data_IF_734861865630
#
_entry.id   IF_734861865630
#
_cell.length_a   1.000
_cell.length_b   1.000
_cell.length_c   1.000
_cell.angle_alpha   90.00
_cell.angle_beta   90.00
_cell.angle_gamma   90.00
#
_symmetry.space_group_name_H-M   'P 1'
#
loop_
_entity.id
_entity.type
_entity.pdbx_description
1 polymer ?
#
# COMPACT_ATOMS: atom_id res chain seq x y z
N UNK A 1 -66.15 39.82 12.97
CA UNK A 1 -64.95 38.52 13.08
C UNK A 1 -64.16 39.23 14.22
N UNK A 2 -63.73 38.53 15.24
CA UNK A 2 -63.00 38.72 16.41
C UNK A 2 -61.50 38.75 15.83
N UNK A 3 -60.90 39.92 16.58
CA UNK A 3 -59.19 40.55 15.97
C UNK A 3 -58.34 38.63 15.99
N UNK A 4 -59.03 37.43 17.06
CA UNK A 4 -58.65 36.66 17.44
C UNK A 4 -58.66 35.31 16.39
N UNK A 5 -59.37 35.74 15.53
CA UNK A 5 -59.46 34.99 13.86
C UNK A 5 -58.15 35.85 13.39
N UNK A 6 -58.00 36.74 12.77
CA UNK A 6 -57.08 37.06 11.88
C UNK A 6 -55.89 36.84 12.20
N UNK A 7 -55.65 37.02 13.79
CA UNK A 7 -53.82 36.40 14.26
C UNK A 7 -53.83 34.90 13.96
N UNK A 8 -54.76 34.32 14.11
CA UNK A 8 -54.98 32.79 14.16
C UNK A 8 -54.28 32.61 12.03
N UNK A 9 -55.61 32.91 11.97
CA UNK A 9 -55.32 33.00 10.03
C UNK A 9 -53.86 33.82 9.44
N UNK A 10 -53.22 34.60 10.22
CA UNK A 10 -51.94 35.33 9.96
C UNK A 10 -50.86 34.27 10.02
N UNK A 11 -51.00 33.50 11.16
CA UNK A 11 -49.99 32.60 11.83
C UNK A 11 -49.99 31.20 10.69
N UNK A 12 -51.31 30.90 11.10
CA UNK A 12 -50.98 29.72 9.52
C UNK A 12 -50.56 30.02 8.60
N UNK A 13 -50.94 31.32 7.82
CA UNK A 13 -50.48 31.74 6.25
C UNK A 13 -48.75 32.37 6.69
N UNK A 14 -48.24 32.38 7.68
CA UNK A 14 -46.88 32.59 7.93
C UNK A 14 -46.22 31.57 7.82
N UNK A 15 -46.85 29.90 8.69
CA UNK A 15 -46.80 28.91 8.75
C UNK A 15 -46.62 28.06 7.52
N UNK A 16 -47.33 28.29 6.82
CA UNK A 16 -47.61 27.93 5.07
C UNK A 16 -46.57 28.26 4.96
N UNK A 17 -46.28 29.83 4.43
CA UNK A 17 -45.06 30.03 3.52
C UNK A 17 -43.57 29.74 4.48
N UNK A 18 -43.24 29.62 5.60
CA UNK A 18 -42.14 28.96 5.98
C UNK A 18 -42.31 27.82 5.55
N UNK A 19 -43.37 26.95 5.85
CA UNK A 19 -42.92 25.11 5.05
C UNK A 19 -42.88 25.20 3.50
N UNK A 20 -43.03 26.43 2.44
CA UNK A 20 -43.23 26.59 1.15
C UNK A 20 -41.35 27.25 1.20
N UNK A 21 -41.25 27.67 1.96
CA UNK A 21 -39.57 28.48 1.80
C UNK A 21 -38.77 27.39 2.19
N UNK A 22 -39.20 26.50 3.07
CA UNK A 22 -38.17 25.40 3.66
C UNK A 22 -37.84 24.42 2.17
N UNK A 23 -38.94 24.71 1.36
CA UNK A 23 -38.42 23.48 -0.18
C UNK A 23 -37.52 23.97 -0.84
N UNK A 24 -36.22 24.42 -0.52
CA UNK A 24 -34.96 24.77 -1.05
C UNK A 24 -34.73 23.52 -1.97
N UNK A 25 -35.03 23.83 -2.69
CA UNK A 25 -34.42 23.35 -4.37
C UNK A 25 -33.21 23.41 -4.59
N UNK A 26 -32.40 23.39 -3.99
CA UNK A 26 -30.64 23.83 -4.14
C UNK A 26 -30.53 23.39 -5.56
N UNK A 27 -29.65 23.64 -6.11
CA UNK A 27 -29.37 22.70 -7.39
C UNK A 27 -29.13 21.83 -7.04
N UNK A 28 -29.08 20.65 -7.83
CA UNK A 28 -28.58 19.34 -7.81
C UNK A 28 -26.53 19.63 -7.07
N UNK A 29 -26.17 18.74 -5.98
CA UNK A 29 -25.16 18.82 -5.81
C UNK A 29 -23.81 18.43 -7.04
N UNK A 30 -22.79 19.31 -7.28
CA UNK A 30 -21.91 18.72 -8.56
C UNK A 30 -21.89 17.04 -8.35
N UNK A 31 -22.15 16.24 -9.40
CA UNK A 31 -21.36 14.69 -9.55
C UNK A 31 -20.13 14.78 -9.21
N UNK A 32 -19.86 14.36 -8.23
CA UNK A 32 -18.26 13.74 -8.44
C UNK A 32 -18.11 11.98 -8.26
N UNK A 33 -17.25 11.85 -9.37
CA UNK A 33 -16.73 10.11 -8.80
C UNK A 33 -14.83 10.39 -8.52
N UNK A 34 -14.83 9.26 -8.00
CA UNK A 34 -13.05 9.09 -7.70
C UNK A 34 -13.41 7.68 -7.90
N UNK A 35 -12.18 7.42 -9.26
CA UNK A 35 -11.86 5.66 -9.66
C UNK A 35 -10.42 5.50 -8.66
N UNK A 36 -10.45 4.72 -7.83
CA UNK A 36 -9.38 4.11 -7.43
C UNK A 36 -8.61 2.77 -7.89
N UNK A 37 -8.17 2.74 -9.02
CA UNK A 37 -7.26 1.32 -9.79
C UNK A 37 -5.76 0.99 -9.06
N UNK A 38 -5.95 -0.17 -8.51
CA UNK A 38 -4.88 -0.50 -7.43
C UNK A 38 -4.55 -1.93 -8.51
N UNK A 39 -3.82 -1.97 -8.66
CA UNK A 39 -2.68 -3.02 -9.33
C UNK A 39 -2.07 -4.33 -8.01
N UNK A 40 -2.83 -5.11 -8.39
CA UNK A 40 -2.20 -6.55 -7.41
C UNK A 40 -1.07 -7.10 -7.55
N UNK A 41 -0.08 -7.68 -6.30
CA UNK A 41 1.01 -8.26 -6.93
C UNK A 41 0.72 -9.63 -7.60
N UNK A 42 -0.47 -10.50 -7.48
CA UNK A 42 -0.91 -11.69 -8.03
C UNK A 42 -0.95 -11.68 -9.10
N UNK A 43 -0.83 -10.71 -10.19
CA UNK A 43 -2.43 -10.26 -11.14
C UNK A 43 -3.15 -10.25 -11.20
N UNK A 44 -3.98 -9.33 -9.86
CA UNK A 44 -5.09 -8.65 -10.06
C UNK A 44 -5.36 -7.35 -10.14
N UNK A 45 -6.44 -6.88 -10.20
CA UNK A 45 -6.32 -6.02 -10.08
C UNK A 45 -8.16 -5.02 -8.86
N UNK A 46 -7.53 -4.51 -8.35
CA UNK A 46 -8.91 -3.64 -7.58
C UNK A 46 -9.39 -2.54 -8.03
N UNK A 47 -10.62 -2.28 -8.20
CA UNK A 47 -11.04 -0.67 -8.85
C UNK A 47 -12.60 -0.79 -7.59
N UNK A 48 -11.76 0.54 -7.31
CA UNK A 48 -12.55 1.52 -6.60
C UNK A 48 -13.61 2.11 -6.85
N UNK A 49 -14.82 2.11 -6.78
CA UNK A 49 -15.72 3.22 -7.60
C UNK A 49 -16.45 3.97 -6.07
N UNK A 50 -15.66 5.85 -6.00
CA UNK A 50 -16.39 6.40 -4.97
C UNK A 50 -17.20 7.29 -5.74
N UNK A 51 -18.39 7.27 -5.52
CA UNK A 51 -19.25 8.32 -6.56
C UNK A 51 -20.52 8.75 -5.58
N UNK A 52 -20.17 10.01 -5.04
CA UNK A 52 -21.20 11.45 -4.97
C UNK A 52 -22.05 11.85 -5.61
N UNK A 53 -23.34 11.39 -5.53
CA UNK A 53 -24.19 11.81 -6.42
C UNK A 53 -25.64 11.08 -6.50
N UNK A 54 -26.13 11.44 -7.88
CA UNK A 54 -27.80 11.20 -7.70
C UNK A 54 -27.90 9.30 -7.99
N UNK A 55 -26.69 8.73 -7.49
CA UNK A 55 -27.24 7.32 -8.00
C UNK A 55 -28.08 6.72 -6.97
N UNK A 56 -29.10 6.22 -7.25
CA UNK A 56 -30.30 6.10 -6.27
C UNK A 56 -30.00 4.57 -5.30
N UNK A 57 -29.57 4.03 -5.77
CA UNK A 57 -29.05 2.47 -4.98
C UNK A 57 -27.42 2.34 -5.06
N UNK A 58 -26.94 1.24 -4.10
CA UNK A 58 -25.97 0.41 -3.58
C UNK A 58 -25.72 -0.42 -5.11
N UNK A 59 -27.02 -1.04 -5.66
CA UNK A 59 -27.25 -1.93 -6.26
C UNK A 59 -26.68 -1.13 -7.68
N UNK A 60 -26.86 0.05 -8.02
CA UNK A 60 -26.30 0.89 -9.25
C UNK A 60 -24.62 1.45 -9.22
N UNK A 61 -24.36 1.52 -7.88
CA UNK A 61 -22.89 1.80 -7.81
C UNK A 61 -22.36 0.31 -8.09
N UNK A 62 -22.91 -0.66 -7.33
CA UNK A 62 -22.24 -2.07 -8.29
C UNK A 62 -22.00 -2.62 -9.38
N UNK A 63 -23.33 -2.00 -10.25
CA UNK A 63 -23.49 -2.31 -11.28
C UNK A 63 -22.46 -1.66 -11.81
N UNK A 64 -22.71 -0.28 -12.15
CA UNK A 64 -21.65 0.75 -12.68
C UNK A 64 -19.91 0.33 -12.55
N UNK A 65 -19.81 0.04 -11.45
CA UNK A 65 -18.23 -0.38 -11.03
C UNK A 65 -17.80 -1.39 -11.17
N UNK A 66 -18.61 -2.52 -11.92
CA UNK A 66 -18.45 -3.93 -12.19
C UNK A 66 -18.20 -3.92 -13.66
N UNK A 67 -18.79 -2.72 -15.00
CA UNK A 67 -19.27 -2.40 -16.08
C UNK A 67 -17.95 -1.72 -16.29
N UNK A 68 -17.81 -0.86 -15.45
CA UNK A 68 -16.29 0.87 -15.45
C UNK A 68 -14.26 -1.10 -15.38
N UNK A 69 -15.04 -1.78 -14.51
CA UNK A 69 -13.92 -2.66 -14.44
C UNK A 69 -13.72 -3.79 -15.34
N UNK A 70 -14.80 -3.97 -16.47
CA UNK A 70 -14.67 -4.71 -17.07
C UNK A 70 -14.13 -4.49 -18.47
N UNK A 71 -14.52 -2.63 -18.88
CA UNK A 71 -13.89 -1.86 -19.60
C UNK A 71 -12.91 -1.47 -19.80
N UNK A 72 -11.95 -1.50 -18.18
CA UNK A 72 -10.54 -0.92 -17.86
C UNK A 72 -9.82 -1.95 -18.49
N UNK A 73 -10.46 -3.55 -17.79
CA UNK A 73 -9.76 -4.30 -18.10
C UNK A 73 -10.23 -5.59 -18.97
N UNK A 74 -9.99 -5.27 -20.73
CA UNK A 74 -10.82 -5.88 -21.26
C UNK A 74 -10.49 -7.56 -21.51
N UNK A 75 -9.23 -7.94 -20.75
CA UNK A 75 -8.41 -9.19 -20.78
C UNK A 75 -9.14 -10.22 -19.77
N UNK A 76 -9.34 -9.65 -18.40
CA UNK A 76 -10.15 -10.02 -17.27
C UNK A 76 -11.36 -11.39 -17.58
N UNK A 77 -11.08 -12.21 -17.13
CA UNK A 77 -12.75 -13.46 -17.25
C UNK A 77 -13.17 -13.16 -16.25
N UNK A 78 -12.59 -12.47 -14.30
CA UNK A 78 -13.60 -12.65 -13.39
C UNK A 78 -13.67 -11.39 -12.85
N UNK A 79 -14.49 -11.06 -12.59
CA UNK A 79 -14.75 -9.50 -11.93
C UNK A 79 -15.74 -9.66 -10.81
N UNK A 80 -15.86 -9.85 -9.23
CA UNK A 80 -16.46 -9.51 -8.87
C UNK A 80 -16.76 -8.45 -7.93
N UNK A 81 -17.51 -8.08 -8.07
CA UNK A 81 -18.09 -6.63 -6.69
C UNK A 81 -19.00 -6.50 -5.66
N UNK A 82 -18.38 -6.07 -4.48
CA UNK A 82 -18.87 -5.92 -3.46
C UNK A 82 -19.43 -4.46 -3.27
N UNK A 83 -19.78 -3.91 -2.21
CA UNK A 83 -20.04 -2.82 -1.35
C UNK A 83 -18.83 -2.61 -0.51
N UNK A 84 -18.55 -2.15 0.32
CA UNK A 84 -17.68 -1.70 0.93
C UNK A 84 -17.43 -0.81 1.88
N UNK A 85 -17.54 -0.04 2.91
CA UNK A 85 -17.24 0.81 3.84
C UNK A 85 -15.48 1.66 3.96
N UNK A 86 -15.34 2.70 3.66
CA UNK A 86 -13.76 2.69 3.91
C UNK A 86 -14.06 4.50 4.33
N UNK A 87 -13.42 4.49 5.26
CA UNK A 87 -13.37 6.07 6.57
C UNK A 87 -15.21 6.51 6.62
N UNK A 88 -15.85 5.69 7.01
CA UNK A 88 -17.51 5.97 6.33
C UNK A 88 -17.87 6.12 5.49
N UNK A 89 -17.24 6.57 4.12
CA UNK A 89 -17.73 6.57 3.22
C UNK A 89 -18.17 4.96 2.44
N UNK A 90 -19.10 4.89 1.77
CA UNK A 90 -19.69 3.83 0.67
C UNK A 90 -18.72 3.52 -0.27
N UNK A 91 -18.53 2.80 -0.93
CA UNK A 91 -18.14 2.39 -2.54
C UNK A 91 -18.20 0.90 -2.79
N UNK A 92 -17.80 0.76 -4.26
CA UNK A 92 -17.72 -0.42 -4.89
C UNK A 92 -16.66 -0.64 -5.41
N UNK A 93 -16.34 -2.22 -4.65
CA UNK A 93 -15.12 -2.75 -5.27
C UNK A 93 -15.36 -3.42 -6.09
N UNK A 94 -14.61 -3.59 -7.32
CA UNK A 94 -14.66 -4.50 -8.14
C UNK A 94 -13.44 -5.20 -8.10
N UNK A 95 -13.06 -6.23 -7.69
CA UNK A 95 -11.87 -7.36 -8.01
C UNK A 95 -11.70 -8.19 -9.14
N UNK A 96 -10.73 -8.36 -9.84
CA UNK A 96 -10.36 -8.61 -11.32
C UNK A 96 -9.63 -9.10 -11.33
N UNK A 97 -9.43 -10.73 -11.75
CA UNK A 97 -8.84 -11.72 -11.38
C UNK A 97 -8.09 -11.40 -13.00
N UNK A 98 -6.37 -11.88 -12.98
CA UNK A 98 -5.42 -12.08 -14.21
C UNK A 98 -6.17 -10.42 -14.79
N UNK A 99 -5.80 -9.42 -14.13
CA UNK A 99 -5.69 -8.12 -14.89
C UNK A 99 -4.52 -8.27 -15.86
N UNK A 100 -3.52 -8.39 -15.36
CA UNK A 100 -2.75 -8.82 -16.24
C UNK A 100 -1.31 -10.39 -16.02
N UNK A 101 -0.93 -10.70 -16.89
CA UNK A 101 -0.26 -11.49 -17.11
C UNK A 101 1.15 -11.80 -15.96
N UNK A 102 1.84 -12.25 -15.26
CA UNK A 102 2.54 -12.08 -14.25
C UNK A 102 3.78 -12.76 -14.73
N UNK A 103 4.87 -12.69 -14.88
CA UNK A 103 6.22 -12.97 -14.91
C UNK A 103 7.42 -12.05 -15.08
N UNK A 104 8.01 -12.68 -15.42
CA UNK A 104 9.85 -11.72 -15.90
C UNK A 104 9.57 -10.23 -16.37
N UNK A 105 8.68 -10.21 -17.34
CA UNK A 105 8.10 -9.16 -18.18
C UNK A 105 6.58 -9.09 -17.90
N UNK A 106 6.33 -8.53 -17.00
CA UNK A 106 4.85 -8.28 -16.55
C UNK A 106 4.15 -6.80 -17.31
N UNK A 107 3.10 -6.89 -17.86
CA UNK A 107 2.50 -5.89 -18.82
C UNK A 107 1.32 -5.99 -18.53
N UNK A 108 0.54 -4.49 -18.29
CA UNK A 108 -0.48 -4.74 -17.92
C UNK A 108 -1.29 -3.22 -19.50
N UNK A 109 -2.41 -3.38 -19.46
CA UNK A 109 -2.86 -1.98 -20.65
C UNK A 109 -4.35 -1.66 -19.92
N UNK A 110 -4.38 -0.24 -19.73
CA UNK A 110 -5.75 0.30 -19.28
C UNK A 110 -6.31 0.85 -19.94
N UNK A 111 -7.25 0.91 -20.65
CA UNK A 111 -8.13 1.74 -21.68
C UNK A 111 -9.59 2.17 -20.59
N UNK A 112 -9.23 4.04 -20.42
CA UNK A 112 -10.51 4.53 -19.34
C UNK A 112 -11.35 5.30 -20.52
N UNK A 113 -11.30 4.64 -21.83
CA UNK A 113 -12.12 4.95 -22.74
C UNK A 113 -14.06 5.06 -22.54
N UNK A 114 -13.75 3.51 -22.43
CA UNK A 114 -14.95 3.10 -21.86
C UNK A 114 -15.80 3.60 -20.58
N UNK A 115 -14.71 3.46 -19.57
CA UNK A 115 -15.25 4.08 -17.81
C UNK A 115 -15.57 5.12 -18.69
N UNK A 116 -15.02 6.06 -19.10
CA UNK A 116 -15.41 8.16 -19.19
C UNK A 116 -16.67 8.06 -19.78
N UNK A 117 -17.13 7.17 -20.95
CA UNK A 117 -18.36 7.13 -21.54
C UNK A 117 -19.46 6.30 -20.63
N UNK A 118 -19.17 5.50 -20.11
CA UNK A 118 -20.01 5.04 -18.52
C UNK A 118 -20.34 5.81 -17.36
N UNK A 119 -19.27 6.61 -17.44
CA UNK A 119 -19.61 7.97 -16.22
C UNK A 119 -20.17 9.00 -16.68
N UNK A 120 -19.79 9.57 -17.87
CA UNK A 120 -20.63 10.13 -18.75
C UNK A 120 -22.14 9.89 -19.22
N UNK A 121 -22.28 9.29 -19.25
CA UNK A 121 -23.56 8.39 -19.45
C UNK A 121 -24.44 8.65 -18.17
N UNK A 122 -23.87 8.57 -16.56
CA UNK A 122 -24.75 8.48 -15.42
C UNK A 122 -24.69 10.32 -15.40
N UNK A 123 -23.97 10.78 -15.35
CA UNK A 123 -23.83 12.65 -15.48
C UNK A 123 -22.55 13.19 -14.64
N UNK A 124 -21.74 12.20 -14.52
CA UNK A 124 -20.35 12.60 -14.01
C UNK A 124 -19.63 12.72 -15.04
N UNK A 125 -19.12 14.12 -15.16
CA UNK A 125 -18.45 15.21 -15.77
C UNK A 125 -17.20 14.96 -15.50
N UNK A 126 -16.92 15.15 -14.31
CA UNK A 126 -15.53 15.11 -13.89
C UNK A 126 -15.04 14.23 -13.02
N UNK A 127 -14.40 13.31 -13.43
CA UNK A 127 -13.73 11.35 -12.13
C UNK A 127 -12.45 11.58 -12.21
N UNK A 128 -11.70 11.50 -10.98
CA UNK A 128 -10.02 11.61 -10.52
C UNK A 128 -10.12 10.18 -10.95
N UNK A 129 -9.28 9.73 -11.78
CA UNK A 129 -9.05 8.36 -11.80
C UNK A 129 -7.31 8.51 -11.19
N UNK A 130 -6.82 7.45 -10.40
CA UNK A 130 -5.94 7.24 -9.81
C UNK A 130 -5.57 5.69 -9.77
N UNK A 131 -4.41 5.78 -10.12
CA UNK A 131 -4.00 4.34 -10.14
C UNK A 131 -2.24 4.23 -8.89
N UNK A 132 -2.70 2.89 -9.15
CA UNK A 132 -1.63 2.83 -7.37
C UNK A 132 -0.66 1.53 -8.16
N UNK A 133 0.75 1.04 -8.00
CA UNK A 133 0.79 0.04 -9.25
C UNK A 133 1.70 -0.43 -7.77
N UNK A 134 1.88 -1.68 -8.07
CA UNK A 134 3.03 -2.85 -6.86
C UNK A 134 4.44 -1.90 -7.00
N UNK A 135 4.89 -2.20 -5.58
CA UNK A 135 6.33 -1.45 -5.28
C UNK A 135 7.65 -1.93 -6.23
N UNK A 136 7.33 -2.61 -7.56
CA UNK A 136 8.26 -2.90 -8.39
C UNK A 136 8.88 -1.92 -9.38
N UNK A 137 9.99 -2.29 -10.16
CA UNK A 137 10.75 -1.08 -11.01
C UNK A 137 9.16 -1.36 -11.99
N UNK A 138 8.89 0.09 -12.59
CA UNK A 138 7.43 -0.03 -13.43
C UNK A 138 7.67 1.32 -14.51
N UNK A 139 7.40 1.15 -15.34
CA UNK A 139 7.19 2.55 -16.28
C UNK A 139 5.81 2.59 -16.70
N UNK A 140 5.41 3.58 -16.62
CA UNK A 140 3.92 3.92 -16.86
C UNK A 140 3.97 4.62 -18.15
N UNK A 141 3.41 4.49 -18.77
CA UNK A 141 3.26 5.26 -20.67
C UNK A 141 1.80 5.40 -20.84
N UNK A 142 1.59 6.64 -20.80
CA UNK A 142 0.30 7.60 -21.27
C UNK A 142 0.17 7.36 -23.08
N UNK A 143 -0.30 6.49 -24.07
CA UNK A 143 -0.55 6.52 -25.37
C UNK A 143 -1.79 7.64 -25.66
N UNK A 144 -2.28 8.04 -25.03
CA UNK A 144 -3.19 9.49 -25.65
C UNK A 144 -3.33 10.24 -23.75
N UNK A 145 -2.77 11.71 -23.75
CA UNK A 145 -3.21 12.29 -22.82
C UNK A 145 -1.88 12.61 -22.11
N UNK A 146 -1.46 14.04 -21.68
CA UNK A 146 -0.03 14.62 -20.75
C UNK A 146 -0.24 14.09 -19.25
N UNK A 147 0.47 13.24 -18.68
CA UNK A 147 0.78 12.40 -17.09
C UNK A 147 0.77 13.61 -16.47
N UNK A 148 -0.86 14.07 -15.64
CA UNK A 148 -0.28 14.74 -14.28
C UNK A 148 0.34 13.90 -13.69
N UNK A 149 1.18 14.86 -12.50
CA UNK A 149 1.96 13.86 -11.56
C UNK A 149 1.13 13.11 -10.65
N UNK A 150 2.20 12.15 -10.30
CA UNK A 150 1.45 11.12 -9.06
C UNK A 150 0.89 9.48 -10.03
N UNK A 151 0.61 9.51 -11.14
CA UNK A 151 -0.46 8.67 -11.48
C UNK A 151 -1.72 8.65 -11.56
N UNK A 152 -1.42 10.08 -11.74
CA UNK A 152 -3.72 10.49 -11.41
C UNK A 152 -4.08 11.14 -12.61
N UNK A 153 -5.46 10.79 -13.45
CA UNK A 153 -5.87 11.52 -14.13
C UNK A 153 -7.65 11.91 -13.93
N UNK A 154 -7.51 13.17 -14.77
CA UNK A 154 -9.48 13.61 -14.94
C UNK A 154 -9.50 13.22 -15.75
N UNK A 155 -10.74 12.24 -15.99
CA UNK A 155 -11.72 12.19 -16.74
C UNK A 155 -12.88 13.04 -17.04
N UNK A 156 -12.63 13.90 -18.19
CA UNK A 156 -13.59 14.60 -18.87
C UNK A 156 -14.51 14.25 -19.47
N UNK A 157 -15.60 15.11 -19.48
CA UNK A 157 -16.66 14.68 -20.97
C UNK A 157 -15.86 15.51 -22.13
N UNK A 158 -15.99 14.96 -23.48
CA UNK A 158 -15.21 15.32 -24.47
C UNK A 158 -13.45 15.64 -24.64
N UNK A 159 -13.01 15.19 -23.35
CA UNK A 159 -11.44 15.03 -22.95
C UNK A 159 -11.05 13.84 -23.52
N UNK A 160 -9.36 13.54 -24.29
CA UNK A 160 -9.03 12.22 -24.27
C UNK A 160 -9.08 11.22 -22.89
N UNK A 161 -9.95 10.35 -23.43
CA UNK A 161 -9.39 9.43 -22.22
C UNK A 161 -7.91 8.94 -22.19
N UNK A 162 -7.44 8.80 -21.34
CA UNK A 162 -6.07 8.34 -21.10
C UNK A 162 -5.90 6.85 -21.37
N UNK A 163 -5.26 6.38 -22.82
CA UNK A 163 -4.73 4.38 -22.04
C UNK A 163 -3.23 4.76 -21.66
N UNK A 164 -3.21 3.53 -20.55
CA UNK A 164 -2.07 3.49 -19.98
C UNK A 164 -1.56 2.12 -19.90
N UNK A 165 -0.33 2.22 -20.48
CA UNK A 165 0.61 1.26 -20.99
C UNK A 165 1.22 0.81 -19.52
N UNK A 166 1.31 0.05 -18.56
CA UNK A 166 2.34 -0.42 -17.29
C UNK A 166 3.25 -1.29 -17.48
N UNK A 167 4.86 -1.38 -18.08
CA UNK A 167 5.59 -2.63 -18.30
C UNK A 167 6.20 -2.40 -16.53
N UNK A 168 6.06 -3.60 -16.15
CA UNK A 168 6.75 -3.78 -14.53
C UNK A 168 7.75 -4.88 -15.10
N UNK A 169 9.15 -4.83 -14.47
CA UNK A 169 10.35 -5.70 -14.41
C UNK A 169 10.43 -6.08 -12.87
N UNK A 170 9.65 -6.90 -12.27
CA UNK A 170 10.34 -7.42 -10.85
C UNK A 170 11.70 -8.66 -10.80
N UNK A 171 12.40 -8.06 -9.74
CA UNK A 171 13.37 -8.88 -9.57
C UNK A 171 13.94 -9.61 -8.52
N UNK A 172 13.32 -10.66 -8.74
CA UNK A 172 13.32 -11.96 -7.33
C UNK A 172 14.66 -11.70 -6.76
N UNK A 173 15.59 -11.64 -7.34
CA UNK A 173 17.24 -11.74 -6.87
C UNK A 173 17.41 -10.28 -5.96
N UNK A 174 16.12 -9.72 -5.90
CA UNK A 174 16.42 -8.28 -4.86
C UNK A 174 15.98 -9.02 -3.38
N UNK A 175 14.79 -9.90 -3.79
CA UNK A 175 14.35 -10.16 -1.99
C UNK A 175 15.07 -11.28 -1.80
N UNK A 176 15.88 -12.61 -2.56
CA UNK A 176 16.63 -13.15 -2.35
C UNK A 176 18.30 -12.72 -1.58
N UNK A 177 18.47 -11.04 -1.97
CA UNK A 177 19.73 -10.64 -1.27
C UNK A 177 19.04 -10.09 0.06
N UNK A 178 17.81 -10.02 0.21
CA UNK A 178 16.85 -9.02 1.47
C UNK A 178 17.05 -10.03 2.52
N UNK A 179 16.86 -11.86 1.91
CA UNK A 179 16.75 -12.40 2.84
C UNK A 179 18.31 -13.30 2.94
N UNK A 180 19.21 -13.07 2.31
CA UNK A 180 20.59 -13.10 2.58
C UNK A 180 21.32 -12.62 3.83
N UNK A 181 20.90 -11.32 4.23
CA UNK A 181 21.67 -10.51 4.84
C UNK A 181 21.12 -11.03 6.25
N UNK A 182 19.66 -11.27 6.94
CA UNK A 182 19.51 -11.44 8.39
C UNK A 182 20.04 -12.77 8.93
N UNK A 183 20.17 -13.90 7.50
CA UNK A 183 20.36 -15.12 7.85
C UNK A 183 22.08 -14.91 7.94
N UNK A 184 23.01 -14.30 6.94
CA UNK A 184 24.07 -14.08 7.59
C UNK A 184 24.66 -13.70 8.43
N UNK A 185 23.75 -12.35 9.41
CA UNK A 185 24.12 -11.87 10.28
C UNK A 185 23.54 -13.14 11.72
N UNK A 186 22.55 -13.99 11.56
CA UNK A 186 22.05 -14.92 12.69
C UNK A 186 23.70 -15.77 12.75
N UNK A 187 24.17 -16.23 11.45
CA UNK A 187 25.14 -17.28 11.15
C UNK A 187 26.18 -16.40 11.94
N UNK A 188 26.51 -15.70 11.79
CA UNK A 188 27.70 -14.37 12.27
C UNK A 188 27.54 -14.39 13.41
N UNK A 189 26.45 -14.22 13.92
CA UNK A 189 25.95 -14.45 15.95
C UNK A 189 26.36 -15.54 16.73
N UNK A 190 25.66 -16.46 15.69
CA UNK A 190 26.15 -17.94 16.23
C UNK A 190 27.36 -18.23 16.49
N UNK A 191 27.96 -18.20 15.32
CA UNK A 191 29.54 -18.73 14.83
C UNK A 191 30.12 -17.44 16.39
N UNK A 192 30.06 -16.57 16.34
CA UNK A 192 30.49 -15.72 17.10
C UNK A 192 30.69 -15.90 18.73
N UNK A 193 28.95 -16.76 19.05
CA UNK A 193 28.74 -16.89 20.15
C UNK A 193 29.68 -18.74 20.78
N UNK A 194 29.41 -19.09 19.63
CA UNK A 194 29.94 -20.82 19.45
C UNK A 194 31.00 -21.01 19.69
N UNK A 195 32.15 -20.01 18.60
CA UNK A 195 33.21 -20.17 18.48
C UNK A 195 34.14 -19.34 20.07
N UNK A 196 33.75 -18.98 21.01
CA UNK A 196 34.27 -18.42 21.98
C UNK A 196 35.04 -17.09 21.49
N UNK A 197 35.83 -16.81 20.16
CA UNK A 197 36.18 -15.67 19.35
C UNK A 197 35.88 -14.85 20.16
N UNK A 198 35.85 -13.54 20.73
CA UNK A 198 35.38 -12.59 21.41
C UNK A 198 36.06 -11.68 19.62
N UNK A 199 37.20 -11.81 19.50
CA UNK A 199 37.36 -10.65 18.25
C UNK A 199 36.62 -10.94 16.92
N UNK A 200 35.70 -11.74 16.70
CA UNK A 200 34.61 -11.77 15.65
C UNK A 200 33.27 -11.54 16.47
N UNK A 201 32.95 -11.71 17.35
CA UNK A 201 31.99 -11.23 18.07
C UNK A 201 31.07 -9.40 17.61
N UNK A 202 32.34 -8.61 17.78
CA UNK A 202 32.03 -7.46 17.42
C UNK A 202 31.57 -7.01 15.88
N UNK A 203 32.23 -7.78 15.03
CA UNK A 203 31.61 -7.56 13.55
C UNK A 203 31.00 -7.99 13.15
N UNK A 204 30.28 -9.33 13.72
CA UNK A 204 29.29 -9.87 13.28
C UNK A 204 28.08 -8.95 14.34
N UNK A 205 28.36 -8.32 15.31
CA UNK A 205 26.73 -7.94 15.92
C UNK A 205 26.92 -6.88 15.04
N UNK A 206 27.93 -5.44 14.56
CA UNK A 206 27.78 -4.97 13.40
C UNK A 206 27.10 -5.05 12.17
N UNK A 207 27.54 -6.00 11.52
CA UNK A 207 26.98 -6.62 10.96
C UNK A 207 25.14 -7.18 10.85
N UNK A 208 25.09 -7.65 11.84
CA UNK A 208 23.50 -8.02 12.09
C UNK A 208 22.87 -7.22 12.57
N UNK A 209 23.20 -5.28 13.02
CA UNK A 209 22.39 -4.46 13.52
C UNK A 209 22.76 -4.12 11.42
N UNK A 210 23.51 -3.96 10.97
CA UNK A 210 23.52 -3.46 9.60
C UNK A 210 22.41 -4.01 8.72
N UNK A 211 22.22 -5.25 8.79
CA UNK A 211 21.29 -6.61 8.15
C UNK A 211 19.64 -6.42 8.66
N UNK A 212 19.93 -6.10 9.76
CA UNK A 212 18.53 -5.57 10.58
C UNK A 212 18.24 -4.53 10.28
N UNK A 213 18.95 -2.82 9.90
CA UNK A 213 18.44 -1.49 9.42
C UNK A 213 18.20 -2.24 7.67
N UNK A 214 19.09 -2.74 7.18
CA UNK A 214 19.16 -2.90 5.81
C UNK A 214 17.38 -3.53 5.40
N UNK A 215 16.88 -4.76 6.53
CA UNK A 215 15.78 -5.17 6.35
C UNK A 215 14.56 -4.18 6.49
N UNK A 216 14.76 -3.51 7.59
CA UNK A 216 13.99 -2.45 7.44
C UNK A 216 14.05 -2.21 6.38
N UNK A 217 14.50 -1.48 6.25
CA UNK A 217 14.86 -0.03 5.06
C UNK A 217 14.38 -0.63 3.66
N UNK A 218 14.68 -1.92 3.18
CA UNK A 218 14.58 -2.83 2.21
C UNK A 218 13.42 -3.40 1.93
N UNK A 219 12.57 -3.69 3.02
CA UNK A 219 11.90 -5.15 3.15
C UNK A 219 10.30 -4.65 3.90
N UNK A 220 10.28 -3.64 4.22
CA UNK A 220 8.59 -3.38 4.58
C UNK A 220 7.87 -3.71 3.39
N UNK A 221 7.49 -4.65 2.83
CA UNK A 221 6.31 -4.66 2.06
C UNK A 221 6.22 -5.15 0.67
N UNK A 222 7.91 -4.10 0.64
CA UNK A 222 8.12 -3.66 -1.04
C UNK A 222 8.47 -4.99 -1.72
N UNK A 223 9.31 -5.56 -1.09
CA UNK A 223 9.79 -6.83 -1.60
C UNK A 223 9.03 -8.38 -1.98
N UNK A 224 8.09 -9.12 -1.40
CA UNK A 224 7.08 -9.87 -1.83
C UNK A 224 6.97 -9.51 -3.01
N UNK A 225 6.13 -8.41 -3.28
CA UNK A 225 5.83 -7.82 -4.62
C UNK A 225 6.83 -8.13 -5.96
N UNK A 226 7.80 -8.48 -6.09
CA UNK A 226 8.63 -8.71 -7.10
C UNK A 226 8.78 -10.06 -6.98
N UNK A 227 8.15 -10.94 -6.10
CA UNK A 227 7.68 -12.34 -6.28
C UNK A 227 6.52 -13.26 -7.43
N UNK A 228 5.70 -11.61 -6.26
CA UNK A 228 4.27 -12.10 -7.11
C UNK A 228 3.84 -11.66 -8.31
N UNK A 229 4.65 -10.47 -8.53
CA UNK A 229 4.83 -9.95 -10.30
C UNK A 229 5.22 -10.92 -11.29
N UNK A 230 6.43 -11.46 -10.50
CA UNK A 230 6.85 -12.28 -11.37
C UNK A 230 6.38 -14.21 -11.52
N UNK A 231 5.46 -13.78 -10.63
CA UNK A 231 4.35 -15.27 -11.03
C UNK A 231 5.61 -16.34 -9.77
N UNK A 232 6.30 -16.17 -9.08
CA UNK A 232 6.74 -16.93 -8.16
C UNK A 232 6.15 -17.59 -6.93
N UNK A 233 5.67 -16.66 -6.78
CA UNK A 233 4.64 -16.74 -5.08
C UNK A 233 2.92 -16.10 -5.50
N UNK A 234 2.49 -16.92 -5.10
CA UNK A 234 1.02 -16.21 -4.98
C UNK A 234 0.28 -16.03 -3.01
N UNK A 235 -0.90 -15.57 -2.79
CA UNK A 235 -1.93 -16.15 -1.91
C UNK A 235 -1.48 -15.75 -0.67
N UNK A 236 -0.95 -17.00 0.45
CA UNK A 236 -1.12 -16.59 1.73
C UNK A 236 0.74 -16.62 1.74
N UNK A 237 1.42 -17.41 0.72
CA UNK A 237 2.81 -18.00 0.13
C UNK A 237 3.57 -16.33 0.24
N UNK A 238 2.80 -15.34 -1.02
CA UNK A 238 2.79 -14.19 -0.95
C UNK A 238 3.38 -13.35 0.29
N UNK A 239 2.11 -13.25 1.04
CA UNK A 239 2.00 -12.42 2.52
C UNK A 239 2.81 -12.50 3.34
N UNK A 240 3.39 -14.25 3.76
CA UNK A 240 4.43 -14.65 4.21
C UNK A 240 5.28 -14.36 4.01
N UNK A 241 6.15 -14.34 2.36
CA UNK A 241 6.96 -13.82 1.95
C UNK A 241 7.34 -12.67 2.32
N UNK A 242 6.09 -11.76 2.05
CA UNK A 242 6.11 -10.41 1.96
C UNK A 242 6.59 -9.57 3.40
N UNK A 243 6.35 -10.38 4.57
CA UNK A 243 6.40 -10.20 6.31
C UNK A 243 7.88 -11.16 6.29
N UNK A 244 8.31 -11.86 5.90
CA UNK A 244 9.07 -12.72 6.67
C UNK A 244 10.45 -11.82 6.95
N UNK A 245 10.59 -11.18 5.95
CA UNK A 245 12.26 -10.41 6.07
C UNK A 245 11.92 -9.44 7.04
N UNK A 246 10.48 -9.13 7.88
CA UNK A 246 10.73 -8.42 9.15
C UNK A 246 11.16 -9.06 10.29
N UNK A 247 10.89 -10.46 10.04
CA UNK A 247 11.49 -11.11 11.26
C UNK A 247 12.88 -11.10 11.54
N UNK A 248 13.71 -10.87 10.72
CA UNK A 248 14.60 -10.14 10.68
C UNK A 248 15.52 -8.79 12.39
N UNK A 249 13.86 -8.30 12.51
CA UNK A 249 13.87 -6.90 13.36
C UNK A 249 14.39 -7.43 14.37
N UNK A 250 13.78 -8.26 15.52
CA UNK A 250 13.53 -9.18 16.71
C UNK A 250 15.26 -9.52 17.01
N UNK A 251 15.88 -10.37 15.83
CA UNK A 251 17.20 -10.42 15.65
C UNK A 251 18.52 -9.40 16.01
N UNK A 252 18.22 -8.43 15.68
CA UNK A 252 18.82 -7.18 15.65
C UNK A 252 19.06 -6.70 17.05
N UNK A 253 18.12 -6.23 17.61
CA UNK A 253 18.10 -5.64 18.81
C UNK A 253 18.95 -6.48 20.11
N UNK A 254 19.55 -7.82 20.11
CA UNK A 254 20.11 -8.20 21.20
C UNK A 254 21.72 -7.92 20.63
N UNK A 255 21.98 -7.99 19.12
CA UNK A 255 23.09 -7.53 18.30
C UNK A 255 23.62 -5.73 18.68
N UNK A 256 22.28 -4.94 18.32
CA UNK A 256 22.56 -3.59 19.18
C UNK A 256 23.14 -3.44 20.35
N UNK A 257 22.14 -3.93 21.39
CA UNK A 257 22.69 -4.19 22.76
C UNK A 257 24.25 -4.46 23.00
N UNK A 258 24.66 -5.67 22.46
CA UNK A 258 25.96 -5.97 22.22
C UNK A 258 26.64 -5.07 22.00
N UNK A 259 27.05 -4.63 20.82
CA UNK A 259 27.42 -3.30 20.32
C UNK A 259 27.45 -2.25 21.13
N UNK A 260 26.21 -1.31 21.87
CA UNK A 260 26.20 -0.21 22.98
C UNK A 260 26.76 -0.98 23.86
N UNK A 261 27.13 -2.07 24.65
CA UNK A 261 27.77 -2.29 25.99
C UNK A 261 29.02 -2.32 25.64
N UNK A 262 29.58 -2.47 24.44
CA UNK A 262 30.79 -2.74 23.84
C UNK A 262 31.55 -1.34 23.81
N UNK A 263 30.60 -0.65 22.83
CA UNK A 263 31.20 1.07 23.00
C UNK A 263 31.08 1.70 24.28
N UNK A 264 29.83 1.24 24.82
CA UNK A 264 30.14 1.94 26.44
C UNK A 264 31.18 1.85 27.49
N UNK A 265 31.87 0.50 27.23
CA UNK A 265 32.80 -0.25 27.76
C UNK A 265 33.95 0.36 27.39
N UNK A 266 34.50 0.95 26.00
CA UNK A 266 35.25 1.43 25.19
C UNK A 266 35.29 3.12 25.24
N UNK A 267 34.46 3.68 25.72
CA UNK A 267 34.09 4.80 26.25
C UNK A 267 34.01 5.36 27.44
N UNK A 268 33.83 3.94 28.62
CA UNK A 268 34.06 4.58 29.86
C UNK A 268 34.63 3.36 30.75
N UNK A 269 35.12 2.61 30.17
CA UNK A 269 35.91 1.41 31.14
C UNK A 269 37.26 1.96 31.37
N UNK A 270 37.85 1.66 32.33
CA UNK A 270 38.91 2.16 32.72
C UNK A 270 40.52 1.94 31.60
N UNK A 271 40.83 2.44 31.24
CA UNK A 271 41.96 2.70 29.93
C UNK A 271 42.99 1.13 30.56
N UNK A 272 42.86 -0.27 30.67
CA UNK A 272 43.76 -1.11 30.78
C UNK A 272 44.58 -1.49 29.22
N UNK A 273 45.49 -0.43 29.33
CA UNK A 273 46.80 -0.63 28.95
C UNK A 273 46.81 -2.29 29.22
N UNK A 274 47.84 -3.07 28.22
CA UNK A 274 47.69 -4.65 28.45
C UNK A 274 47.93 -5.22 29.32
N UNK A 275 47.68 -5.36 30.46
CA UNK A 275 48.16 -6.20 31.30
C UNK A 275 47.87 -7.44 31.36
N UNK A 276 49.43 -8.30 30.45
CA UNK A 276 49.29 -9.65 30.19
C UNK A 276 48.48 -9.97 31.32
N UNK A 277 47.32 -10.85 31.64
CA UNK A 277 47.01 -12.01 32.70
C UNK A 277 47.82 -12.77 32.88
N UNK A 278 48.75 -12.32 34.51
CA UNK A 278 49.83 -12.84 34.82
C UNK A 278 48.95 -13.86 35.41
N UNK A 279 49.54 -15.26 34.98
CA UNK A 279 49.65 -16.89 35.05
C UNK A 279 49.82 -16.88 36.83
N UNK A 280 48.66 -17.28 37.27
CA UNK A 280 48.77 -17.32 38.87
C UNK A 280 49.95 -18.02 39.54
N UNK A 281 51.25 -17.41 40.01
CA UNK A 281 52.33 -18.20 40.26
C UNK A 281 51.71 -19.51 41.12
N UNK A 282 52.15 -20.37 41.16
CA UNK A 282 52.14 -21.49 42.75
C UNK A 282 52.10 -21.21 43.71
N UNK A 283 51.40 -20.01 44.29
CA UNK A 283 51.53 -19.93 45.85
C UNK A 283 50.44 -20.95 46.41
N UNK A 284 51.53 -22.16 46.45
CA UNK A 284 51.19 -23.44 47.21
C UNK A 284 50.86 -23.01 48.68
N UNK A 285 49.82 -22.93 48.75
CA UNK A 285 49.37 -22.98 50.64
C UNK A 285 47.88 -23.53 50.12
N UNK A 286 47.89 -24.84 50.08
CA UNK A 286 46.38 -25.24 50.91
C UNK A 286 46.33 -25.26 52.61
N UNK A 287 45.68 -24.26 53.05
CA UNK A 287 44.70 -24.85 53.75
C UNK A 287 43.64 -23.72 53.59
#
# INVERSE_FOLDING_TARGET
>A
MSFRWLTAMAVALLALAVLAGCGGGGAPPPQRARVDVTVLENGGAEVDLHAAGRLPSDAEVRALAGRIARELFPGARTVRVSTRKGRGIPFARAEVDRAYRTGRKASLRIDTSGALRRLTAKGFEDTALRLHIPPVPAAVRTLAGAPAAEHVWRLRQGGPAPVVAVGMRPSPARWCGAMALPVLGALGVALGFFARRRALALPAAAAAVAAGVLAVVLAAGRQGANLGVAGLLDGTVLEVASVLPLTAVPLGLPAVMLLGTAAARRLTGPGTAGTYEARPRDTGVFW
#
